data_IF_091540265686
#
_entry.id   IF_091540265686
#
_cell.length_a   1.000
_cell.length_b   1.000
_cell.length_c   1.000
_cell.angle_alpha   90.00
_cell.angle_beta   90.00
_cell.angle_gamma   90.00
#
_symmetry.space_group_name_H-M   'P 1'
#
loop_
_entity.id
_entity.type
_entity.pdbx_description
1 polymer ?
#
# COMPACT_ATOMS: atom_id res chain seq x y z
N UNK A 1 -20.73 8.44 2.67
CA UNK A 1 -21.59 7.40 4.18
C UNK A 1 -20.24 6.86 5.13
N UNK A 2 -20.10 6.87 6.01
CA UNK A 2 -19.23 6.38 7.08
C UNK A 2 -18.91 4.92 7.38
N UNK A 3 -18.48 3.83 7.16
CA UNK A 3 -18.43 2.46 7.60
C UNK A 3 -17.41 2.24 9.14
N UNK A 4 -18.51 1.24 9.84
CA UNK A 4 -18.42 0.65 11.04
C UNK A 4 -17.90 -0.59 11.52
N UNK A 5 -16.43 -0.58 11.14
CA UNK A 5 -16.23 -2.50 11.19
C UNK A 5 -15.77 -2.62 12.93
N UNK A 6 -16.24 -3.83 13.53
CA UNK A 6 -16.34 -3.99 14.73
C UNK A 6 -15.98 -5.40 14.96
N UNK A 7 -15.06 -5.86 15.78
CA UNK A 7 -14.50 -7.16 16.28
C UNK A 7 -14.97 -8.35 14.86
N UNK A 8 -14.41 -8.07 13.46
CA UNK A 8 -14.59 -8.82 12.51
C UNK A 8 -13.51 -10.17 12.62
N UNK A 9 -14.65 -11.28 12.82
CA UNK A 9 -13.57 -12.57 12.45
C UNK A 9 -14.18 -13.36 11.38
N UNK A 10 -12.90 -13.90 10.53
CA UNK A 10 -13.67 -14.76 9.88
C UNK A 10 -12.63 -16.28 10.00
N UNK A 11 -13.34 -17.16 9.54
CA UNK A 11 -11.97 -18.60 9.28
C UNK A 11 -12.33 -19.20 8.26
N UNK A 12 -11.70 -19.89 7.78
CA UNK A 12 -11.90 -20.91 6.45
C UNK A 12 -11.41 -22.21 7.07
N UNK A 13 -11.98 -23.05 7.11
CA UNK A 13 -11.30 -24.29 8.29
C UNK A 13 -10.66 -24.42 9.20
N UNK A 14 -9.26 -24.54 8.82
CA UNK A 14 -8.37 -24.21 9.87
C UNK A 14 -7.19 -22.49 9.26
N UNK A 15 -7.39 -22.04 8.49
CA UNK A 15 -7.37 -20.67 8.10
C UNK A 15 -7.77 -19.75 8.69
N UNK A 16 -7.51 -19.16 9.76
CA UNK A 16 -7.57 -17.44 9.54
C UNK A 16 -7.72 -16.50 9.21
N UNK A 17 -9.07 -16.13 8.29
CA UNK A 17 -8.42 -14.73 7.35
C UNK A 17 -8.60 -13.55 7.77
N UNK A 18 -9.34 -13.63 9.24
CA UNK A 18 -9.57 -12.08 9.77
C UNK A 18 -9.63 -12.39 11.32
N UNK A 19 -8.71 -11.66 12.39
CA UNK A 19 -8.40 -11.94 13.75
C UNK A 19 -8.93 -10.87 14.44
N UNK A 20 -10.23 -10.42 14.75
CA UNK A 20 -11.00 -9.13 15.46
C UNK A 20 -10.28 -8.08 14.84
N UNK A 21 -10.74 -7.54 13.57
CA UNK A 21 -10.72 -6.65 13.07
C UNK A 21 -11.61 -5.83 13.37
N UNK A 22 -11.25 -4.28 13.79
CA UNK A 22 -12.21 -3.18 14.24
C UNK A 22 -11.45 -1.99 13.24
N UNK A 23 -12.13 -1.55 12.08
CA UNK A 23 -11.80 -0.06 11.45
C UNK A 23 -12.82 0.54 11.20
N UNK A 24 -12.76 2.28 11.35
CA UNK A 24 -13.69 3.25 10.96
C UNK A 24 -13.71 3.44 9.79
N UNK A 25 -14.51 3.95 8.84
CA UNK A 25 -13.95 4.58 7.59
C UNK A 25 -14.82 6.35 7.61
N UNK A 26 -14.12 7.22 7.58
CA UNK A 26 -14.93 8.13 7.33
C UNK A 26 -15.77 8.42 6.23
N UNK A 27 -17.02 9.52 6.09
CA UNK A 27 -17.72 9.82 4.89
C UNK A 27 -16.58 10.30 3.66
N UNK A 28 -16.42 9.79 2.64
CA UNK A 28 -16.00 10.76 1.30
C UNK A 28 -14.47 10.17 1.19
N UNK A 29 -13.98 9.38 2.43
CA UNK A 29 -12.85 8.93 2.22
C UNK A 29 -12.01 7.73 1.27
N UNK A 30 -11.01 8.18 1.34
CA UNK A 30 -10.63 6.87 0.45
C UNK A 30 -9.48 6.18 1.08
N UNK A 31 -10.04 5.39 1.43
CA UNK A 31 -8.97 4.15 2.26
C UNK A 31 -8.34 2.90 0.83
N UNK A 32 -6.70 2.84 1.85
CA UNK A 32 -6.48 1.31 0.91
C UNK A 32 -6.11 -0.04 2.11
N UNK A 33 -6.76 -0.88 1.60
CA UNK A 33 -6.07 -2.03 2.66
C UNK A 33 -5.14 -2.08 2.10
N UNK A 34 -3.98 -2.38 2.57
CA UNK A 34 -2.49 -2.63 2.08
C UNK A 34 -1.63 -4.21 2.58
N UNK A 35 -0.98 -4.51 2.15
CA UNK A 35 -0.51 -5.82 3.00
C UNK A 35 -0.07 -6.96 2.35
N UNK A 36 0.85 -8.20 2.69
CA UNK A 36 0.96 -9.21 1.56
C UNK A 36 -0.69 -10.05 1.27
N UNK A 37 -0.46 -11.31 0.44
CA UNK A 37 -1.08 -11.63 -0.51
C UNK A 37 -0.98 -12.32 0.77
N UNK A 38 -2.98 -12.69 1.10
CA UNK A 38 -3.32 -13.57 1.71
C UNK A 38 -3.68 -13.29 3.25
N UNK A 39 -3.27 -12.02 3.63
CA UNK A 39 -3.57 -11.05 4.58
C UNK A 39 -4.94 -10.99 5.06
N UNK A 40 -6.24 -11.16 4.58
CA UNK A 40 -7.59 -10.91 5.04
C UNK A 40 -7.84 -10.18 3.69
N UNK A 41 -7.66 -9.05 2.93
CA UNK A 41 -7.74 -7.55 2.83
C UNK A 41 -9.28 -7.59 2.15
N UNK A 42 -8.86 -8.77 0.73
CA UNK A 42 -10.03 -8.94 0.25
C UNK A 42 -11.48 -9.95 0.74
N UNK A 43 -10.70 -10.46 1.84
CA UNK A 43 -11.96 -11.29 2.77
C UNK A 43 -12.88 -9.77 3.07
N UNK A 44 -12.25 -9.17 3.91
CA UNK A 44 -12.53 -8.25 4.64
C UNK A 44 -13.52 -7.25 3.54
N UNK A 45 -13.05 -6.82 2.38
CA UNK A 45 -13.85 -6.61 1.30
C UNK A 45 -14.86 -6.71 1.23
N UNK A 46 -14.76 -8.23 0.88
CA UNK A 46 -16.17 -8.79 0.66
C UNK A 46 -17.30 -9.49 1.72
N UNK A 47 -16.82 -8.91 2.51
CA UNK A 47 -17.37 -8.77 3.94
C UNK A 47 -18.37 -7.49 4.04
N UNK A 48 -17.71 -5.99 3.70
CA UNK A 48 -18.17 -4.86 3.56
C UNK A 48 -18.86 -4.96 2.58
N UNK A 49 -18.99 -5.65 1.28
CA UNK A 49 -19.64 -5.68 0.45
C UNK A 49 -21.40 -6.22 0.76
N UNK A 50 -20.93 -7.42 1.73
CA UNK A 50 -21.66 -8.85 1.92
C UNK A 50 -21.95 -9.68 0.64
N UNK A 51 -20.83 -9.60 0.29
CA UNK A 51 -20.42 -10.92 -0.76
C UNK A 51 -19.95 -12.18 0.20
N UNK A 52 -19.32 -11.86 1.23
CA UNK A 52 -19.18 -13.11 2.44
C UNK A 52 -19.99 -12.62 3.74
N UNK A 53 -19.99 -13.43 4.64
CA UNK A 53 -20.11 -13.23 5.95
C UNK A 53 -19.03 -13.27 6.59
N UNK A 54 -19.32 -12.62 7.64
CA UNK A 54 -18.11 -12.73 9.33
C UNK A 54 -18.86 -13.82 9.58
N UNK A 55 -17.84 -14.46 10.67
CA UNK A 55 -18.32 -15.68 11.44
C UNK A 55 -18.58 -14.60 12.84
N UNK A 56 -18.10 -13.97 13.31
CA UNK A 56 -18.55 -12.80 14.27
C UNK A 56 -18.29 -11.38 14.26
N UNK A 57 -18.34 -10.51 14.42
CA UNK A 57 -18.29 -9.05 14.74
C UNK A 57 -19.55 -8.17 13.58
N UNK A 58 -19.48 -6.90 13.83
CA UNK A 58 -20.67 -6.20 12.81
C UNK A 58 -19.99 -5.24 11.67
N UNK A 59 -20.88 -5.39 10.47
CA UNK A 59 -20.85 -4.11 10.06
C UNK A 59 -22.07 -3.14 10.03
N UNK A 60 -21.93 -1.60 10.37
CA UNK A 60 -22.86 -0.31 10.24
C UNK A 60 -22.22 0.25 9.42
N UNK A 61 -23.15 1.07 8.32
CA UNK A 61 -22.97 2.12 7.59
C UNK A 61 -24.25 3.37 8.13
N UNK A 62 -23.15 4.42 8.22
CA UNK A 62 -23.53 5.23 8.67
C UNK A 62 -24.36 4.76 10.25
N UNK A 63 -23.86 4.32 11.29
CA UNK A 63 -24.65 3.87 12.69
C UNK A 63 -25.78 3.11 11.85
N UNK A 64 -26.08 2.15 11.02
CA UNK A 64 -26.97 1.51 10.73
C UNK A 64 -26.30 -0.18 10.86
N UNK A 65 -26.73 -1.12 11.29
CA UNK A 65 -26.33 -2.52 11.43
C UNK A 65 -26.51 -3.36 9.63
N UNK A 66 -25.47 -3.39 9.20
CA UNK A 66 -25.69 -4.02 8.21
C UNK A 66 -25.15 -5.42 7.87
N UNK A 67 -24.88 -5.67 8.77
CA UNK A 67 -24.13 -7.23 9.04
C UNK A 67 -24.65 -8.63 8.12
N UNK A 68 -26.61 -8.30 8.26
CA UNK A 68 -27.20 -9.41 7.86
C UNK A 68 -28.11 -8.89 6.60
N UNK A 69 -27.48 -7.04 6.24
CA UNK A 69 -28.78 -6.73 5.01
C UNK A 69 -27.84 -7.49 3.46
N UNK A 70 -28.95 -7.95 2.63
CA UNK A 70 -28.37 -8.58 1.63
C UNK A 70 -27.72 -7.68 0.82
N UNK A 71 -26.51 -8.18 -0.24
CA UNK A 71 -25.84 -7.16 -0.81
C UNK A 71 -26.10 -5.83 -1.83
N UNK A 72 -27.54 -6.65 -2.46
CA UNK A 72 -28.28 -5.42 -3.40
C UNK A 72 -28.88 -4.65 -2.33
N UNK A 73 -29.10 -4.32 -0.97
CA UNK A 73 -29.64 -3.48 -0.20
C UNK A 73 -28.61 -2.62 0.66
N UNK A 74 -27.36 -2.60 0.56
CA UNK A 74 -26.28 -2.36 1.11
C UNK A 74 -25.85 -1.01 -0.16
N UNK A 75 -26.27 -0.71 -1.14
CA UNK A 75 -26.00 0.15 -1.88
C UNK A 75 -24.61 0.55 -2.26
N UNK A 76 -23.83 -0.58 -2.54
CA UNK A 76 -22.64 -0.42 -2.73
C UNK A 76 -22.17 -0.80 -4.09
N UNK A 77 -21.16 -0.44 -4.38
CA UNK A 77 -20.56 -0.13 -5.92
C UNK A 77 -19.34 -1.42 -5.88
N UNK A 78 -19.26 -2.67 -6.22
CA UNK A 78 -17.84 -3.47 -6.36
C UNK A 78 -17.39 -3.78 -7.65
N UNK A 79 -16.15 -3.38 -7.98
CA UNK A 79 -14.94 -3.65 -8.62
C UNK A 79 -14.18 -4.77 -8.17
N UNK A 80 -14.40 -5.94 -9.47
CA UNK A 80 -13.18 -7.25 -9.01
C UNK A 80 -12.38 -7.21 -9.92
N UNK A 81 -11.15 -7.52 -9.39
CA UNK A 81 -9.69 -7.77 -9.66
C UNK A 81 -9.50 -8.60 -11.20
N UNK A 82 -10.41 -9.27 -11.73
CA UNK A 82 -10.51 -9.35 -13.11
C UNK A 82 -11.53 -8.42 -14.12
N UNK A 83 -12.20 -7.80 -13.55
CA UNK A 83 -13.36 -6.61 -14.07
C UNK A 83 -14.52 -7.06 -14.08
N UNK A 84 -14.64 -8.38 -14.09
CA UNK A 84 -16.43 -9.15 -14.48
C UNK A 84 -16.69 -8.39 -15.01
N UNK A 85 -16.25 -8.42 -16.42
CA UNK A 85 -17.61 -7.21 -17.08
C UNK A 85 -18.18 -8.64 -18.06
N UNK A 86 -19.43 -8.50 -18.68
CA UNK A 86 -20.26 -8.73 -19.63
C UNK A 86 -19.60 -9.29 -20.53
N UNK A 87 -18.87 -10.18 -21.76
CA UNK A 87 -18.31 -10.29 -22.94
C UNK A 87 -18.83 -10.65 -23.80
N UNK A 88 -20.55 -10.71 -23.74
CA UNK A 88 -21.60 -11.07 -24.70
C UNK A 88 -22.44 -9.54 -24.65
N UNK A 89 -21.73 -8.50 -23.85
CA UNK A 89 -22.33 -7.15 -23.92
C UNK A 89 -21.70 -6.37 -24.25
N UNK A 90 -21.75 -5.32 -25.04
CA UNK A 90 -20.98 -4.26 -25.18
C UNK A 90 -20.86 -3.31 -24.04
N UNK A 91 -19.85 -2.10 -24.27
CA UNK A 91 -19.77 -1.33 -23.55
C UNK A 91 -20.74 -0.72 -22.70
N UNK A 92 -21.78 -0.32 -23.47
CA UNK A 92 -22.85 0.21 -23.56
C UNK A 92 -23.54 -0.39 -22.79
N UNK A 93 -24.11 -1.49 -22.59
CA UNK A 93 -24.71 -2.62 -22.28
C UNK A 93 -24.46 -3.14 -20.73
N UNK A 94 -23.33 -3.30 -20.90
CA UNK A 94 -22.16 -3.03 -19.43
C UNK A 94 -22.70 -2.13 -18.55
N UNK A 95 -22.76 -1.02 -18.66
CA UNK A 95 -22.69 0.14 -17.79
C UNK A 95 -24.32 0.13 -17.61
N UNK A 96 -25.40 0.20 -18.57
CA UNK A 96 -26.41 0.01 -18.43
C UNK A 96 -27.34 -1.13 -17.60
N UNK A 97 -26.63 -1.80 -17.66
CA UNK A 97 -26.80 -3.39 -17.03
C UNK A 97 -27.54 -2.95 -15.71
N UNK A 98 -27.28 -2.34 -14.49
CA UNK A 98 -27.36 -2.35 -13.56
C UNK A 98 -28.70 -1.51 -13.17
N UNK A 99 -28.88 -0.38 -14.13
CA UNK A 99 -30.13 0.67 -14.51
C UNK A 99 -30.96 -0.31 -14.78
N UNK A 100 -31.28 -1.15 -15.78
CA UNK A 100 -31.62 -1.98 -16.68
C UNK A 100 -32.48 -3.20 -15.65
N UNK A 101 -32.08 -3.39 -14.53
CA UNK A 101 -32.29 -4.78 -13.64
C UNK A 101 -32.81 -4.21 -12.47
N UNK A 102 -32.95 -2.58 -12.21
CA UNK A 102 -33.88 -1.95 -11.52
C UNK A 102 -35.43 -2.75 -11.69
N UNK A 103 -36.00 -2.72 -10.11
CA UNK A 103 -37.42 -3.18 -10.36
C UNK A 103 -37.85 -1.79 -11.10
N UNK A 104 -39.33 -2.31 -11.74
CA UNK A 104 -39.95 -1.50 -12.32
C UNK A 104 -40.31 -0.29 -11.77
N UNK A 105 -40.65 -0.07 -11.01
CA UNK A 105 -41.02 1.51 -10.03
C UNK A 105 -40.15 2.49 -10.28
N UNK A 106 -38.61 1.64 -9.97
CA UNK A 106 -37.20 2.20 -9.93
C UNK A 106 -36.75 2.24 -11.01
N UNK A 107 -36.77 1.77 -12.50
CA UNK A 107 -36.33 1.29 -13.40
C UNK A 107 -36.59 3.25 -14.01
N UNK A 108 -35.04 4.08 -14.73
CA UNK A 108 -35.03 4.96 -15.54
C UNK A 108 -35.97 4.35 -16.87
N UNK A 109 -36.40 5.56 -17.53
CA UNK A 109 -36.55 5.30 -18.92
C UNK A 109 -35.15 4.76 -19.71
N UNK A 110 -35.46 4.47 -20.71
CA UNK A 110 -34.45 4.36 -21.94
C UNK A 110 -33.69 4.97 -22.23
N UNK A 111 -34.03 6.44 -22.31
CA UNK A 111 -33.68 7.85 -22.38
C UNK A 111 -32.81 8.33 -21.51
N UNK A 112 -33.36 8.32 -20.71
CA UNK A 112 -32.62 8.25 -19.18
C UNK A 112 -31.20 7.68 -19.23
N UNK A 113 -31.79 6.33 -19.43
CA UNK A 113 -30.33 5.45 -19.21
C UNK A 113 -29.25 5.50 -19.84
N UNK A 114 -29.90 5.69 -21.62
CA UNK A 114 -28.89 6.54 -22.57
C UNK A 114 -27.76 7.50 -22.17
N UNK A 115 -28.44 8.42 -21.38
CA UNK A 115 -28.16 9.79 -21.42
C UNK A 115 -27.30 9.80 -20.41
N UNK A 116 -27.24 8.98 -19.13
CA UNK A 116 -26.63 8.90 -17.70
C UNK A 116 -25.39 7.80 -18.30
N UNK A 117 -25.68 6.55 -19.38
CA UNK A 117 -24.57 5.91 -19.55
C UNK A 117 -23.57 6.85 -20.59
N UNK A 118 -23.87 7.56 -21.04
CA UNK A 118 -22.99 8.39 -21.82
C UNK A 118 -22.27 9.26 -20.64
N UNK A 119 -22.65 10.05 -19.92
CA UNK A 119 -22.64 10.86 -18.90
C UNK A 119 -20.95 10.04 -18.50
N UNK A 120 -21.35 9.00 -18.30
CA UNK A 120 -20.54 8.09 -17.13
C UNK A 120 -19.39 7.50 -18.16
N UNK A 121 -19.38 7.82 -19.37
CA UNK A 121 -18.37 6.73 -20.33
C UNK A 121 -17.64 8.13 -20.50
N UNK A 122 -18.15 8.98 -20.55
CA UNK A 122 -17.60 10.65 -20.75
C UNK A 122 -16.71 11.12 -19.64
N UNK A 123 -16.66 10.56 -18.18
CA UNK A 123 -16.88 10.66 -17.26
C UNK A 123 -15.22 9.83 -17.42
N UNK A 124 -15.18 8.62 -17.86
CA UNK A 124 -13.95 7.99 -17.68
C UNK A 124 -13.47 7.78 -19.25
N UNK A 125 -13.71 8.92 -19.85
CA UNK A 125 -13.15 9.70 -21.14
C UNK A 125 -13.06 8.01 -22.05
N UNK A 126 -14.14 7.32 -22.46
CA UNK A 126 -14.07 6.27 -23.24
C UNK A 126 -15.38 6.58 -23.66
N UNK A 127 -16.28 7.29 -23.89
CA UNK A 127 -17.64 7.34 -24.40
C UNK A 127 -17.77 6.33 -26.18
N UNK A 128 -16.70 7.17 -26.53
CA UNK A 128 -16.44 6.89 -28.21
C UNK A 128 -16.14 5.03 -28.10
N UNK A 129 -16.24 4.10 -27.19
CA UNK A 129 -16.24 2.92 -27.13
C UNK A 129 -17.37 2.44 -26.76
N UNK A 130 -19.03 3.23 -26.84
CA UNK A 130 -20.20 2.53 -26.55
C UNK A 130 -20.54 1.34 -26.89
N UNK A 131 -20.05 1.15 -28.26
CA UNK A 131 -20.49 -0.14 -29.21
C UNK A 131 -19.72 -0.75 -28.61
N UNK A 132 -18.39 -0.81 -28.50
CA UNK A 132 -17.40 -2.28 -28.26
C UNK A 132 -17.44 -3.38 -27.59
N UNK A 133 -17.19 -4.23 -27.46
CA UNK A 133 -17.20 -5.61 -26.55
C UNK A 133 -16.01 -5.25 -25.91
N UNK A 134 -16.24 -6.24 -24.76
CA UNK A 134 -14.62 -6.10 -23.72
C UNK A 134 -13.63 -6.78 -23.94
N UNK A 135 -13.52 -7.81 -25.41
CA UNK A 135 -12.42 -8.37 -26.10
C UNK A 135 -11.72 -7.33 -27.00
N UNK A 136 -12.26 -6.08 -26.69
CA UNK A 136 -11.81 -5.07 -27.75
C UNK A 136 -10.52 -4.28 -27.20
N UNK A 137 -10.91 -4.29 -25.54
CA UNK A 137 -10.88 -2.83 -25.06
C UNK A 137 -9.28 -3.68 -24.35
N UNK A 138 -8.41 -2.57 -24.11
CA UNK A 138 -7.25 -2.91 -23.24
C UNK A 138 -7.44 -2.91 -21.75
N UNK A 139 -7.05 -3.29 -21.06
CA UNK A 139 -6.53 -3.93 -19.76
C UNK A 139 -7.10 -2.89 -18.84
N UNK A 140 -7.15 -1.16 -18.87
CA UNK A 140 -6.77 0.29 -18.04
C UNK A 140 -8.40 0.43 -19.09
N UNK A 141 -8.56 0.48 -20.52
CA UNK A 141 -10.51 0.56 -21.04
C UNK A 141 -11.33 -0.25 -19.91
N UNK A 142 -11.09 -1.57 -19.75
CA UNK A 142 -11.77 -2.68 -19.20
C UNK A 142 -12.03 -2.47 -17.46
N UNK A 143 -10.89 -1.91 -17.27
CA UNK A 143 -10.93 -1.25 -15.77
C UNK A 143 -11.90 -0.03 -15.58
N UNK A 144 -11.95 1.19 -16.31
CA UNK A 144 -12.56 2.24 -16.66
C UNK A 144 -14.10 2.01 -16.28
N UNK A 145 -14.50 0.69 -17.77
CA UNK A 145 -15.72 0.17 -17.72
C UNK A 145 -16.23 0.18 -16.88
N UNK A 146 -15.23 -1.24 -15.75
CA UNK A 146 -15.94 -1.68 -14.79
C UNK A 146 -16.72 -1.01 -13.30
N UNK A 147 -15.74 0.22 -13.56
CA UNK A 147 -15.83 1.67 -12.72
C UNK A 147 -17.01 2.29 -13.44
N UNK A 148 -17.34 2.77 -14.25
CA UNK A 148 -18.12 3.39 -15.06
C UNK A 148 -19.87 2.53 -14.60
N UNK A 149 -19.68 0.91 -14.93
CA UNK A 149 -20.61 0.67 -14.57
C UNK A 149 -20.97 0.50 -13.06
N UNK A 150 -20.24 -0.01 -12.14
CA UNK A 150 -20.07 0.23 -10.63
C UNK A 150 -20.74 1.39 -10.06
N UNK A 151 -20.52 2.78 -10.94
CA UNK A 151 -21.22 4.36 -10.52
C UNK A 151 -22.54 4.14 -11.20
N UNK A 152 -22.67 3.22 -12.52
CA UNK A 152 -24.06 3.86 -12.80
C UNK A 152 -25.43 3.57 -12.08
N UNK A 153 -25.63 2.74 -10.73
CA UNK A 153 -26.13 2.30 -9.35
C UNK A 153 -26.03 3.54 -8.67
N UNK A 154 -25.22 4.70 -8.30
CA UNK A 154 -25.40 5.57 -7.50
C UNK A 154 -24.86 4.93 -5.93
N UNK A 155 -23.66 4.29 -6.25
CA UNK A 155 -23.65 3.57 -4.86
C UNK A 155 -23.26 4.85 -4.04
N UNK A 156 -23.15 4.46 -2.66
CA UNK A 156 -23.24 5.33 -1.40
C UNK A 156 -21.12 4.89 -0.97
N UNK A 157 -21.06 3.86 -0.90
CA UNK A 157 -19.91 3.06 -1.01
C UNK A 157 -18.99 2.64 -2.45
N UNK A 158 -18.14 2.54 -2.44
CA UNK A 158 -16.91 2.07 -3.83
C UNK A 158 -15.94 1.27 -3.14
N UNK A 159 -16.11 -0.26 -3.89
CA UNK A 159 -15.33 -1.08 -3.46
C UNK A 159 -14.39 -1.98 -4.54
N UNK A 160 -13.18 -1.38 -4.42
CA UNK A 160 -12.37 -2.02 -5.42
C UNK A 160 -11.31 -3.37 -4.64
N UNK A 161 -11.44 -3.86 -5.61
CA UNK A 161 -10.31 -5.37 -5.73
C UNK A 161 -9.38 -5.48 -7.09
N UNK A 162 -8.19 -4.79 -5.98
CA UNK A 162 -6.54 -4.54 -6.86
C UNK A 162 -7.25 -3.83 -8.25
N UNK A 163 -7.60 -2.82 -7.62
CA UNK A 163 -7.97 -2.11 -9.07
C UNK A 163 -6.40 -1.71 -10.12
N UNK A 164 -5.40 -1.95 -9.50
CA UNK A 164 -3.99 -1.84 -10.40
C UNK A 164 -3.42 -2.91 -11.28
N UNK A 165 -4.06 -4.24 -10.93
CA UNK A 165 -3.49 -5.30 -10.69
C UNK A 165 -3.46 -5.55 -12.57
N UNK A 166 -2.68 -6.12 -12.95
CA UNK A 166 -2.40 -6.91 -14.58
C UNK A 166 -2.80 -5.94 -15.58
N UNK A 167 -1.52 -4.47 -14.89
CA UNK A 167 -1.55 -3.14 -15.95
C UNK A 167 -0.13 -3.12 -16.44
N UNK A 168 0.26 -2.77 -17.32
CA UNK A 168 1.62 -2.44 -17.69
C UNK A 168 1.90 -1.14 -16.78
N UNK A 169 3.51 -0.35 -16.23
CA UNK A 169 3.83 0.90 -15.50
C UNK A 169 3.08 1.92 -16.25
N UNK A 170 2.70 2.19 -17.26
CA UNK A 170 2.62 3.48 -17.69
C UNK A 170 0.55 3.76 -17.18
N UNK A 171 0.19 2.61 -17.65
CA UNK A 171 -1.29 2.51 -17.42
C UNK A 171 -1.38 2.34 -16.19
N UNK A 172 -0.83 1.76 -15.13
CA UNK A 172 -1.06 2.00 -13.67
C UNK A 172 -0.80 3.51 -13.15
N UNK A 173 -0.33 3.98 -13.70
CA UNK A 173 0.58 5.41 -13.35
C UNK A 173 -0.89 6.40 -13.58
N UNK A 174 -1.29 6.50 -14.74
CA UNK A 174 -2.28 6.92 -15.75
C UNK A 174 -3.97 6.83 -14.64
N UNK A 175 -4.12 5.63 -14.47
CA UNK A 175 -4.84 4.86 -13.71
C UNK A 175 -5.22 5.58 -12.46
N UNK A 176 -4.15 5.47 -11.41
CA UNK A 176 -3.82 5.99 -10.30
C UNK A 176 -3.93 7.28 -9.97
N UNK A 177 -3.61 7.87 -11.00
CA UNK A 177 -3.88 9.78 -10.55
C UNK A 177 -5.51 10.05 -11.55
N UNK A 178 -6.20 9.52 -12.18
CA UNK A 178 -7.27 9.47 -12.96
C UNK A 178 -7.87 9.13 -11.95
N UNK A 179 -7.93 8.21 -10.71
CA UNK A 179 -8.19 7.45 -9.80
C UNK A 179 -8.85 8.49 -8.60
N UNK A 180 -7.81 8.80 -8.24
CA UNK A 180 -7.52 9.80 -7.44
C UNK A 180 -8.63 11.22 -7.81
N UNK A 181 -8.21 11.82 -8.67
CA UNK A 181 -9.29 13.01 -9.28
C UNK A 181 -10.69 12.62 -9.72
N UNK A 182 -11.40 11.52 -9.80
CA UNK A 182 -12.58 10.49 -9.72
C UNK A 182 -13.00 10.66 -8.65
N UNK A 183 -12.42 10.64 -7.39
CA UNK A 183 -12.56 10.29 -6.10
C UNK A 183 -13.00 11.30 -5.82
N UNK A 184 -11.52 13.45 -5.79
CA UNK A 184 -11.99 14.28 -5.64
C UNK A 184 -13.33 14.52 -6.72
N UNK A 185 -13.42 14.60 -7.01
CA UNK A 185 -14.79 14.87 -7.99
C UNK A 185 -15.99 14.14 -7.53
N UNK A 186 -16.16 12.93 -7.05
CA UNK A 186 -17.42 12.32 -6.71
C UNK A 186 -17.85 12.41 -5.42
N UNK A 187 -16.48 12.75 -4.45
CA UNK A 187 -16.57 12.52 -3.31
C UNK A 187 -17.51 11.48 -2.12
N UNK A 188 -17.63 9.98 -3.01
CA UNK A 188 -17.79 9.13 -2.34
C UNK A 188 -16.80 8.04 -1.72
N UNK A 189 -17.48 7.30 -0.61
CA UNK A 189 -16.70 7.05 0.21
C UNK A 189 -16.29 5.54 -0.34
N UNK A 190 -15.16 5.50 -0.73
CA UNK A 190 -14.14 4.31 -1.41
C UNK A 190 -12.73 3.70 -0.84
N UNK A 191 -12.93 2.20 -1.26
CA UNK A 191 -12.34 1.14 -0.52
C UNK A 191 -11.26 0.54 -1.52
N UNK A 192 -9.94 0.69 -1.32
CA UNK A 192 -9.41 -0.21 -2.54
C UNK A 192 -8.28 -1.54 -1.83
N UNK A 193 -8.13 -2.25 -2.76
CA UNK A 193 -7.27 -3.38 -1.92
C UNK A 193 -5.91 -3.75 -2.75
N UNK A 194 -5.08 -3.54 -2.22
CA UNK A 194 -3.52 -3.69 -3.21
C UNK A 194 -2.30 -4.11 -1.96
N UNK A 195 -1.68 -5.02 -3.01
CA UNK A 195 -0.48 -4.87 -2.48
C UNK A 195 0.79 -4.41 -2.57
N UNK A 196 0.60 -3.20 -3.69
CA UNK A 196 1.60 -2.67 -3.66
C UNK A 196 1.29 -1.24 -3.14
N UNK A 197 2.47 -0.77 -2.12
CA UNK A 197 3.23 0.38 -1.70
C UNK A 197 2.95 1.81 -2.15
N UNK A 198 2.78 1.82 -3.33
CA UNK A 198 3.16 3.02 -3.97
C UNK A 198 1.78 3.25 -4.25
N UNK A 199 0.67 2.15 -4.45
CA UNK A 199 -0.37 2.11 -4.85
C UNK A 199 -1.19 3.31 -4.06
N UNK A 200 -1.11 2.64 -2.77
CA UNK A 200 -1.43 2.32 -1.80
C UNK A 200 -1.17 4.41 -1.08
N UNK A 201 0.25 4.41 -1.05
CA UNK A 201 0.57 5.99 -0.45
C UNK A 201 0.57 6.57 -1.57
N UNK A 202 0.26 6.62 -2.75
CA UNK A 202 0.05 7.75 -4.06
C UNK A 202 -1.60 8.43 -3.89
N UNK A 203 -2.42 7.12 -3.61
CA UNK A 203 -3.75 7.57 -3.86
C UNK A 203 -4.70 7.68 -2.79
N UNK A 204 -4.34 6.93 -1.53
CA UNK A 204 -5.10 6.89 -0.24
C UNK A 204 -5.09 8.42 0.55
N UNK A 205 -6.37 8.77 0.84
CA UNK A 205 -5.93 9.90 2.14
C UNK A 205 -5.92 8.69 3.45
N UNK A 206 -6.19 7.49 3.85
CA UNK A 206 -5.25 6.63 4.80
C UNK A 206 -5.07 5.32 4.29
N UNK A 207 -4.36 4.51 4.81
CA UNK A 207 -3.99 3.41 4.56
C UNK A 207 -4.23 2.80 6.12
N UNK A 208 -4.38 1.23 5.80
CA UNK A 208 -4.32 0.31 6.88
C UNK A 208 -3.49 -0.59 6.28
N UNK A 209 -2.65 -0.75 6.69
CA UNK A 209 -1.73 -2.25 6.88
C UNK A 209 -2.37 -2.96 7.42
N UNK A 210 -2.37 -4.22 6.50
CA UNK A 210 -2.48 -5.59 7.17
C UNK A 210 -1.85 -6.63 7.06
N UNK A 211 -1.39 -7.81 8.07
CA UNK A 211 -0.45 -8.93 8.11
C UNK A 211 -1.36 -9.85 8.98
N UNK A 212 -1.52 -11.10 8.23
CA UNK A 212 -2.16 -12.17 9.30
C UNK A 212 -2.95 -12.04 9.56
N UNK A 213 -4.74 -11.80 8.93
CA UNK A 213 -5.62 -11.25 9.04
C UNK A 213 -5.81 -10.68 10.57
N UNK A 214 -4.71 -9.36 10.67
CA UNK A 214 -4.88 -8.32 11.53
C UNK A 214 -4.59 -7.06 11.21
N UNK A 215 -5.07 -5.85 11.69
CA UNK A 215 -4.19 -4.66 11.30
C UNK A 215 -3.05 -3.99 12.15
N UNK A 216 -1.67 -4.09 11.39
CA UNK A 216 -0.77 -3.54 11.83
C UNK A 216 -1.13 -2.31 12.39
N UNK A 217 -1.48 -1.29 11.47
CA UNK A 217 -1.17 0.13 11.66
C UNK A 217 -2.08 0.94 10.69
N UNK A 218 -2.73 1.76 11.08
CA UNK A 218 -3.72 2.45 10.11
C UNK A 218 -3.17 4.20 10.83
N UNK A 219 -3.06 4.82 9.40
CA UNK A 219 -2.19 6.50 9.28
C UNK A 219 -2.60 7.15 8.11
N UNK A 220 -2.49 8.32 7.66
CA UNK A 220 -2.12 8.94 6.44
C UNK A 220 -0.58 7.87 5.90
N UNK A 221 -0.78 8.41 5.05
CA UNK A 221 0.58 7.27 3.72
C UNK A 221 1.69 8.33 4.32
N UNK A 222 2.20 9.49 5.01
CA UNK A 222 3.37 10.11 5.31
C UNK A 222 3.61 9.65 6.96
N UNK A 223 2.33 9.32 7.13
CA UNK A 223 2.59 8.55 9.14
C UNK A 223 2.78 7.40 9.25
N UNK A 224 2.41 6.80 8.30
CA UNK A 224 2.75 4.96 7.99
C UNK A 224 4.34 4.79 7.34
N UNK A 225 4.44 5.93 7.12
CA UNK A 225 6.09 6.07 6.01
C UNK A 225 6.91 6.59 6.85
N UNK A 226 6.38 7.24 7.72
CA UNK A 226 7.61 8.19 8.93
C UNK A 226 7.99 8.13 10.75
N UNK A 227 6.66 7.33 10.66
CA UNK A 227 6.52 6.69 12.20
C UNK A 227 6.00 4.66 12.22
N UNK A 228 6.46 4.06 11.11
CA UNK A 228 5.97 2.78 11.56
C UNK A 228 5.63 2.11 12.65
N UNK A 229 5.02 1.66 13.19
CA UNK A 229 4.57 0.82 14.23
C UNK A 229 5.35 -0.44 14.55
N UNK A 230 5.96 -0.99 13.36
CA UNK A 230 6.62 -2.10 13.83
C UNK A 230 7.83 -2.64 12.53
N UNK A 231 8.96 -3.13 13.09
CA UNK A 231 9.49 -4.08 12.07
C UNK A 231 9.01 -4.41 10.92
N UNK A 232 7.70 -5.40 10.44
CA UNK A 232 7.12 -5.59 9.66
C UNK A 232 6.61 -4.69 8.48
N UNK A 233 5.89 -3.16 9.27
CA UNK A 233 5.42 -2.40 8.93
C UNK A 233 6.55 -1.36 7.83
N UNK A 234 7.88 -1.37 8.61
CA UNK A 234 8.62 -0.73 8.21
C UNK A 234 9.41 -1.33 7.32
N UNK A 235 9.77 -3.13 7.08
CA UNK A 235 10.19 -3.62 6.35
C UNK A 235 9.29 -4.04 5.13
N UNK A 236 8.10 -3.84 5.35
CA UNK A 236 7.05 -3.57 4.27
C UNK A 236 6.23 -2.68 3.00
N UNK A 237 6.51 -1.50 3.55
CA UNK A 237 7.15 0.06 3.10
C UNK A 237 8.13 0.18 1.96
N UNK A 238 9.24 -0.51 2.43
CA UNK A 238 10.43 -0.43 1.21
C UNK A 238 11.62 -1.08 1.84
N UNK A 239 12.55 -1.17 0.41
CA UNK A 239 14.01 -1.58 1.30
C UNK A 239 14.59 -1.04 2.12
N UNK A 240 15.10 -1.74 3.36
CA UNK A 240 15.78 -1.56 4.29
C UNK A 240 17.14 -2.30 4.74
N UNK A 241 18.70 -1.75 5.51
CA UNK A 241 19.17 -2.42 6.18
C UNK A 241 18.79 -2.55 7.51
N UNK A 242 18.80 -3.80 8.12
CA UNK A 242 19.34 -4.21 9.68
C UNK A 242 20.62 -4.40 10.11
N UNK A 243 20.42 -3.53 10.84
CA UNK A 243 21.81 -3.29 11.96
C UNK A 243 21.23 -3.82 13.55
N UNK A 244 22.35 -4.66 13.73
CA UNK A 244 21.85 -5.12 15.10
C UNK A 244 22.73 -4.56 16.22
N UNK A 245 22.38 -3.99 17.35
CA UNK A 245 22.93 -3.27 18.60
C UNK A 245 22.35 -4.03 19.82
N UNK A 246 22.55 -3.08 21.28
CA UNK A 246 22.69 -3.32 21.86
C UNK A 246 21.60 -1.61 22.40
N UNK A 247 20.31 -1.55 23.09
CA UNK A 247 19.78 -0.01 23.37
C UNK A 247 19.80 -0.19 24.85
N UNK A 248 20.38 1.23 25.64
CA UNK A 248 20.47 1.97 26.65
C UNK A 248 20.22 3.03 27.34
N UNK A 249 19.23 3.27 27.62
CA UNK A 249 19.44 5.00 27.78
C UNK A 249 18.55 5.46 27.22
N UNK A 250 18.24 4.73 25.95
CA UNK A 250 17.59 6.33 24.92
C UNK A 250 18.85 6.10 23.87
N UNK A 251 19.65 5.59 23.71
CA UNK A 251 20.57 5.15 22.24
C UNK A 251 20.73 4.14 22.33
N UNK A 252 20.97 3.27 21.10
CA UNK A 252 21.36 2.48 20.44
C UNK A 252 22.39 2.63 19.93
N UNK A 253 23.63 1.82 20.42
CA UNK A 253 25.08 1.28 20.40
C UNK A 253 25.32 -0.09 19.19
N UNK A 254 25.19 0.25 17.60
CA UNK A 254 25.77 -0.75 16.76
C UNK A 254 27.47 -0.70 16.74
N UNK A 255 27.80 -2.11 16.52
CA UNK A 255 29.06 -2.52 16.71
C UNK A 255 29.95 -1.94 18.01
N UNK A 256 31.07 -2.46 17.92
CA UNK A 256 31.88 -2.91 19.34
C UNK A 256 33.31 -1.60 19.50
N UNK A 257 33.46 -1.23 21.02
CA UNK A 257 34.72 -0.43 20.47
C UNK A 257 34.27 1.66 19.90
N UNK A 258 35.63 1.72 19.66
CA UNK A 258 35.78 3.43 19.68
C UNK A 258 35.26 3.59 18.19
N UNK A 259 34.60 2.87 17.35
CA UNK A 259 33.75 2.70 16.28
C UNK A 259 32.45 2.63 16.20
N UNK A 260 31.78 2.25 17.24
CA UNK A 260 30.25 2.32 17.40
C UNK A 260 29.59 3.42 17.22
N UNK A 261 28.61 3.07 16.54
CA UNK A 261 27.79 4.33 15.75
C UNK A 261 26.51 4.08 17.38
N UNK A 262 26.06 5.33 17.38
CA UNK A 262 25.29 5.97 18.28
C UNK A 262 24.44 6.60 17.52
N UNK A 263 22.60 5.86 17.69
CA UNK A 263 22.06 6.27 17.41
C UNK A 263 20.69 6.47 18.46
N UNK A 264 20.40 8.17 18.42
CA UNK A 264 19.51 8.03 19.82
C UNK A 264 18.54 7.70 19.46
N UNK A 265 17.23 7.31 20.37
CA UNK A 265 16.41 6.66 20.30
C UNK A 265 15.60 6.30 21.71
N UNK A 266 14.88 8.04 21.83
CA UNK A 266 14.35 8.73 22.89
C UNK A 266 13.05 7.83 23.37
N UNK A 267 12.73 6.85 22.55
CA UNK A 267 11.20 6.02 23.03
C UNK A 267 11.71 5.34 23.99
N UNK A 268 13.29 4.59 24.09
CA UNK A 268 13.61 3.58 24.71
C UNK A 268 14.16 4.18 26.21
N UNK A 269 13.97 5.31 26.59
CA UNK A 269 15.01 6.09 27.26
C UNK A 269 14.78 5.00 28.51
N UNK A 270 13.55 4.33 29.17
CA UNK A 270 13.89 3.46 30.18
C UNK A 270 14.54 2.08 30.16
N UNK A 271 14.75 1.66 28.90
CA UNK A 271 15.75 0.25 28.52
C UNK A 271 16.90 0.25 28.63
N UNK A 272 17.19 -0.69 29.56
CA UNK A 272 18.36 -1.11 30.37
C UNK A 272 18.93 -2.47 29.41
N UNK A 273 20.27 -2.43 28.85
CA UNK A 273 20.90 -3.03 28.17
C UNK A 273 20.63 -4.01 27.01
N UNK A 274 19.45 -4.00 26.69
CA UNK A 274 18.64 -4.77 25.62
C UNK A 274 18.58 -5.00 24.41
N UNK A 275 18.54 -6.18 23.62
CA UNK A 275 18.95 -6.51 22.39
C UNK A 275 17.96 -4.99 21.74
N UNK A 276 18.75 -4.85 20.51
CA UNK A 276 17.96 -3.85 19.52
C UNK A 276 18.19 -4.14 18.49
N UNK A 277 17.23 -3.34 17.67
CA UNK A 277 17.61 -3.65 15.58
C UNK A 277 17.44 -1.97 15.35
N UNK A 278 18.41 -1.86 14.45
CA UNK A 278 18.23 -0.41 13.60
C UNK A 278 18.09 -0.89 12.44
N UNK A 279 16.34 -0.16 11.87
CA UNK A 279 16.48 -0.21 10.57
C UNK A 279 16.56 1.41 9.96
N UNK A 280 17.14 0.75 8.79
CA UNK A 280 17.81 2.28 8.12
C UNK A 280 17.21 2.04 6.37
N UNK A 281 16.64 2.85 5.90
CA UNK A 281 16.29 3.10 4.91
C UNK A 281 17.71 3.06 3.90
N UNK A 282 18.03 2.64 2.59
CA UNK A 282 18.73 3.00 1.42
C UNK A 282 19.69 4.26 1.64
N UNK A 283 18.47 5.13 1.97
CA UNK A 283 18.49 7.20 1.22
C UNK A 283 18.96 7.43 2.47
N UNK A 284 19.18 7.10 3.46
CA UNK A 284 18.83 7.53 4.79
C UNK A 284 20.83 7.11 5.28
N UNK A 285 21.03 6.17 5.01
CA UNK A 285 22.95 6.30 4.67
C UNK A 285 23.37 7.67 4.20
N UNK A 286 24.55 8.04 4.98
CA UNK A 286 25.61 8.99 4.11
C UNK A 286 26.77 8.24 3.83
N UNK A 287 27.40 8.22 2.75
CA UNK A 287 28.19 7.14 2.10
C UNK A 287 29.75 8.27 1.91
N UNK A 288 30.80 7.74 2.53
CA UNK A 288 31.93 8.74 2.73
C UNK A 288 33.19 8.07 2.17
N UNK A 289 34.40 8.21 1.82
CA UNK A 289 35.64 7.36 1.30
C UNK A 289 35.89 6.91 2.92
N UNK A 290 36.33 5.88 2.98
CA UNK A 290 37.26 5.29 4.28
C UNK A 290 38.88 5.98 4.04
N UNK A 291 39.67 6.87 5.33
CA UNK A 291 40.78 6.88 5.25
C UNK A 291 41.40 6.63 6.16
N UNK A 292 42.32 5.39 5.98
CA UNK A 292 43.01 4.86 6.58
C UNK A 292 43.50 5.75 8.45
N UNK A 293 43.64 5.27 9.34
CA UNK A 293 44.37 6.24 10.51
C UNK A 293 43.31 7.44 11.10
N UNK A 294 42.43 8.09 10.26
CA UNK A 294 41.46 8.81 10.61
C UNK A 294 40.55 8.08 11.78
N UNK A 295 39.92 9.19 12.62
CA UNK A 295 38.94 8.74 13.53
C UNK A 295 37.37 8.68 12.28
N UNK A 296 36.79 7.59 12.38
CA UNK A 296 35.53 7.72 11.65
C UNK A 296 34.65 7.06 12.70
N UNK A 297 33.25 7.72 12.26
CA UNK A 297 32.19 6.89 13.22
C UNK A 297 30.88 6.50 11.67
N UNK A 298 30.76 5.19 11.75
CA UNK A 298 30.23 4.49 10.76
C UNK A 298 30.44 2.81 10.89
N UNK A 299 29.43 2.58 9.53
CA UNK A 299 30.26 1.24 9.49
C UNK A 299 30.85 1.11 7.90
N UNK A 300 32.54 0.31 8.33
CA UNK A 300 33.27 0.44 7.58
C UNK A 300 32.85 -1.35 6.21
N UNK A 301 32.18 -0.55 4.79
CA UNK A 301 32.37 -1.45 3.80
C UNK A 301 33.21 -1.06 2.47
N UNK A 302 33.32 -2.49 1.57
CA UNK A 302 33.29 -2.50 0.52
C UNK A 302 32.44 -2.45 -0.77
N UNK A 303 33.09 -1.16 -1.38
CA UNK A 303 31.56 -1.43 -2.66
C UNK A 303 32.16 -2.40 -3.62
N UNK A 304 30.89 -3.54 -3.53
CA UNK A 304 31.00 -4.71 -4.58
C UNK A 304 30.46 -4.36 -6.08
N UNK A 305 29.37 -3.34 -5.86
CA UNK A 305 28.44 -3.02 -7.01
C UNK A 305 28.26 -1.63 -6.88
N UNK A 306 28.04 -0.85 -7.92
CA UNK A 306 27.27 0.30 -8.27
C UNK A 306 26.40 0.21 -9.68
N UNK A 307 24.59 0.51 -9.39
CA UNK A 307 24.07 0.40 -10.62
C UNK A 307 23.59 1.79 -10.88
N UNK A 308 24.04 2.57 -11.55
CA UNK A 308 23.38 4.31 -12.06
C UNK A 308 21.54 3.72 -12.62
N UNK A 309 20.47 4.33 -12.40
CA UNK A 309 19.89 4.19 -13.30
C UNK A 309 18.83 5.78 -13.45
N UNK A 310 19.15 6.21 -14.20
CA UNK A 310 17.91 7.77 -14.30
C UNK A 310 19.03 8.82 -13.51
N UNK A 311 17.64 8.90 -12.44
CA UNK A 311 18.38 10.16 -11.31
C UNK A 311 19.05 9.30 -9.93
N UNK A 312 18.95 7.92 -9.77
CA UNK A 312 19.29 7.44 -8.67
C UNK A 312 20.28 6.45 -9.04
N UNK A 313 21.76 6.28 -8.35
CA UNK A 313 22.53 5.40 -7.78
C UNK A 313 22.54 4.56 -6.52
N UNK A 314 22.41 2.98 -7.03
CA UNK A 314 22.11 1.79 -6.10
C UNK A 314 23.55 1.26 -5.23
N UNK A 315 24.13 1.46 -4.37
CA UNK A 315 25.41 0.72 -4.11
C UNK A 315 24.89 -0.14 -3.11
N UNK A 316 25.56 -1.30 -3.87
CA UNK A 316 25.71 -2.90 -2.78
C UNK A 316 27.32 -3.07 -2.27
N UNK A 317 26.54 -3.00 -0.63
CA UNK A 317 28.36 -2.96 -0.01
C UNK A 317 28.28 -3.87 1.01
N UNK A 318 29.71 -4.95 0.99
CA UNK A 318 29.70 -5.69 1.72
C UNK A 318 30.77 -5.48 3.31
N UNK A 319 29.88 -5.41 4.72
CA UNK A 319 30.41 -4.87 5.66
C UNK A 319 31.93 -5.57 6.19
N UNK A 320 33.07 -4.65 6.47
CA UNK A 320 34.07 -5.51 6.35
C UNK A 320 34.45 -6.39 7.40
N UNK A 321 33.42 -6.09 8.60
CA UNK A 321 33.62 -6.57 9.72
C UNK A 321 32.53 -7.36 9.93
N UNK A 322 32.41 -8.77 9.83
CA UNK A 322 31.41 -9.70 9.56
C UNK A 322 30.73 -9.92 10.96
N UNK A 323 31.08 -9.30 11.69
CA UNK A 323 30.40 -9.89 12.60
C UNK A 323 29.35 -9.24 13.34
N UNK A 324 28.98 -8.11 13.07
CA UNK A 324 27.70 -7.27 13.20
C UNK A 324 26.82 -7.75 12.34
N UNK A 325 26.50 -7.61 11.05
CA UNK A 325 25.46 -8.04 10.07
C UNK A 325 25.02 -9.92 9.34
N UNK A 326 25.85 -10.78 10.19
CA UNK A 326 25.77 -11.88 9.87
C UNK A 326 26.54 -12.36 8.61
N UNK A 327 26.65 -13.37 8.51
CA UNK A 327 27.69 -14.08 7.22
C UNK A 327 26.79 -13.69 6.07
N UNK A 328 27.51 -12.86 5.38
CA UNK A 328 26.85 -12.48 3.73
C UNK A 328 26.01 -11.51 3.62
N UNK A 329 26.02 -10.56 4.39
CA UNK A 329 24.94 -9.08 4.64
C UNK A 329 25.71 -8.45 3.71
N UNK A 330 24.95 -8.11 3.08
CA UNK A 330 24.41 -6.88 2.21
C UNK A 330 24.26 -5.88 2.42
N UNK A 331 24.78 -4.40 2.23
CA UNK A 331 24.20 -3.46 2.87
C UNK A 331 23.61 -2.37 1.55
N UNK A 332 22.60 -2.01 1.17
CA UNK A 332 21.89 -1.11 -0.10
C UNK A 332 22.40 0.23 0.76
N UNK A 333 22.78 1.44 0.00
CA UNK A 333 22.90 2.77 0.37
C UNK A 333 21.97 2.96 -1.43
N UNK A 334 21.44 4.30 -1.15
CA UNK A 334 21.05 5.15 -2.23
C UNK A 334 21.55 6.71 -2.22
N UNK A 335 21.99 6.91 -3.43
CA UNK A 335 22.48 8.35 -4.04
C UNK A 335 21.64 8.90 -4.66
N UNK A 336 22.14 10.23 -4.91
CA UNK A 336 21.66 10.50 -6.27
C UNK A 336 23.05 10.69 -7.44
N UNK A 337 22.25 10.11 -8.58
CA UNK A 337 23.32 10.16 -9.37
C UNK A 337 24.38 11.24 -9.54
N UNK A 338 23.70 12.44 -9.31
CA UNK A 338 24.85 13.52 -9.52
C UNK A 338 25.82 13.66 -8.23
N UNK A 339 25.47 12.89 -6.56
CA UNK A 339 26.30 12.82 -5.71
C UNK A 339 27.36 11.49 -6.02
N UNK A 340 26.68 10.48 -6.62
CA UNK A 340 27.74 9.21 -7.12
C UNK A 340 28.72 9.94 -8.18
N UNK A 341 28.11 10.57 -9.42
CA UNK A 341 29.24 11.27 -10.20
C UNK A 341 30.32 12.13 -9.31
N UNK A 342 29.46 13.11 -8.61
CA UNK A 342 30.99 13.95 -8.16
C UNK A 342 32.03 13.08 -7.07
N UNK A 343 31.51 11.94 -6.43
CA UNK A 343 32.56 11.11 -5.64
C UNK A 343 33.12 10.43 -6.38
N UNK A 344 32.63 10.25 -7.41
CA UNK A 344 33.60 9.11 -8.34
C UNK A 344 34.27 7.71 -7.34
N UNK A 345 32.88 7.13 -6.89
CA UNK A 345 33.32 5.82 -6.15
C UNK A 345 33.48 4.61 -7.09
N UNK A 346 35.00 3.80 -6.93
CA UNK A 346 35.26 2.52 -7.83
C UNK A 346 34.32 1.30 -7.08
N UNK A 347 34.17 0.60 -7.67
CA UNK A 347 34.02 -1.26 -7.12
C UNK A 347 35.40 -1.67 -6.38
N UNK A 348 35.15 -1.52 -5.60
CA UNK A 348 36.09 -2.83 -4.42
C UNK A 348 36.57 -1.58 -3.96
N UNK A 349 36.81 0.10 -3.85
CA UNK A 349 36.54 1.16 -3.00
C UNK A 349 36.01 0.45 -1.35
N UNK A 350 36.90 0.80 -0.07
CA UNK A 350 36.62 1.01 1.32
C UNK A 350 35.51 2.48 1.78
N UNK A 351 34.47 2.04 1.64
CA UNK A 351 33.03 3.25 2.03
C UNK A 351 33.53 3.29 3.63
N UNK A 352 32.62 4.33 4.48
CA UNK A 352 32.02 4.74 5.45
C UNK A 352 30.89 4.86 5.17
N UNK A 353 29.78 3.87 5.86
CA UNK A 353 28.61 4.38 5.83
C UNK A 353 27.71 4.71 6.63
N UNK A 354 27.46 6.14 6.99
CA UNK A 354 26.74 6.28 8.36
C UNK A 354 25.20 6.85 8.18
N UNK A 355 24.50 6.01 9.19
CA UNK A 355 23.22 6.52 9.52
C UNK A 355 22.99 7.95 9.76
N UNK A 356 22.02 8.83 8.76
CA UNK A 356 21.32 9.81 9.03
C UNK A 356 19.69 9.80 9.96
N UNK A 357 18.82 8.73 9.84
CA UNK A 357 18.17 8.16 10.13
C UNK A 357 17.69 7.31 10.40
N UNK A 358 17.34 6.07 11.71
CA UNK A 358 16.98 5.32 11.53
C UNK A 358 15.62 5.11 12.35
N UNK A 359 15.27 3.95 12.17
CA UNK A 359 13.94 3.41 13.44
C UNK A 359 14.52 2.09 14.27
N UNK A 360 14.58 2.57 15.60
CA UNK A 360 14.91 1.34 16.57
C UNK A 360 13.44 0.50 17.01
N UNK A 361 14.05 -0.97 17.35
CA UNK A 361 12.55 -2.08 17.68
C UNK A 361 13.90 -2.73 18.78
N UNK A 362 13.32 -2.65 20.18
CA UNK A 362 13.61 -3.42 20.86
C UNK A 362 12.89 -4.93 20.97
N UNK A 363 13.68 -5.82 21.07
CA UNK A 363 13.67 -6.88 21.52
C UNK A 363 12.98 -7.08 22.54
N UNK A 364 11.52 -7.47 22.80
CA UNK A 364 10.67 -7.47 24.05
C UNK A 364 10.74 -8.95 24.51
#
# INVERSE_FOLDING_TARGET
MSIEIRNVHKQFGDFTALNNVSLDIESGELVALLGPSGCGKTTLLRIIAGLETADQGTIAFSGEDTTHVHVRERQVGFVFQHYALFRHMTVFENVAFGLRVKPRKERPSESEIQRKVHELLGLVQLDWLADRYPSQLSGGQRQRIALARALAVEPKVLLLDEPFGALDAKVRKELRRWLRRLHDELNVTSIFVTHDQEEALEVADRVVLMNKGNIEQIGSPQDVWDHPASPFVYGFLGDVNLFHGRAHEGEMLIGADQHAIRLESPEHGQVQDAKAFAYVRPHDLDVTRYAPGSAHTGIVAKLTRAIVVGPVARLELEPVEAGMFGRDAVIEAQLSASQYRQQDFKEGETLVLTPRKARVFVEG
#
